data_IF_419065358553
#
_entry.id   IF_419065358553
#
_cell.length_a   1.000
_cell.length_b   1.000
_cell.length_c   1.000
_cell.angle_alpha   90.00
_cell.angle_beta   90.00
_cell.angle_gamma   90.00
#
_symmetry.space_group_name_H-M   'P 1'
#
loop_
_entity.id
_entity.type
_entity.pdbx_description
1 polymer ?
#
# COMPACT_ATOMS: atom_id res chain seq x y z
N UNK A 1 26.19 -4.93 52.14
CA UNK A 1 26.35 -6.01 50.87
C UNK A 1 25.29 -6.64 51.07
N UNK A 2 24.69 -7.57 51.58
CA UNK A 2 23.72 -8.59 51.86
C UNK A 2 22.15 -7.75 51.27
N UNK A 3 22.01 -7.34 52.08
CA UNK A 3 20.74 -6.24 52.16
C UNK A 3 20.56 -5.26 51.05
N UNK A 4 21.81 -4.56 50.37
CA UNK A 4 21.68 -3.77 49.32
C UNK A 4 21.29 -4.76 47.98
N UNK A 5 21.78 -5.64 47.72
CA UNK A 5 21.72 -7.45 46.95
C UNK A 5 20.40 -7.41 46.43
N UNK A 6 19.40 -7.33 47.65
CA UNK A 6 18.04 -7.96 47.63
C UNK A 6 17.22 -6.69 47.83
N UNK A 7 17.45 -5.23 48.15
CA UNK A 7 16.66 -4.02 47.51
C UNK A 7 17.02 -3.79 45.69
N UNK A 8 18.05 -4.12 45.34
CA UNK A 8 18.62 -4.25 44.10
C UNK A 8 17.64 -5.08 43.21
N UNK A 9 17.77 -6.29 43.48
CA UNK A 9 16.86 -7.52 43.04
C UNK A 9 15.32 -6.84 43.08
N UNK A 10 14.85 -6.84 44.05
CA UNK A 10 13.55 -6.37 44.39
C UNK A 10 13.18 -5.31 43.22
N UNK A 11 13.76 -4.22 42.95
CA UNK A 11 13.76 -3.02 42.07
C UNK A 11 13.96 -3.60 40.48
N UNK A 12 14.73 -4.31 40.35
CA UNK A 12 14.37 -5.03 39.11
C UNK A 12 13.28 -6.03 38.74
N UNK A 13 12.95 -6.80 39.40
CA UNK A 13 11.70 -7.64 39.51
C UNK A 13 10.22 -6.27 39.43
N UNK A 14 10.17 -5.01 40.11
CA UNK A 14 9.15 -4.01 39.72
C UNK A 14 9.32 -3.53 38.40
N UNK A 15 10.14 -3.38 38.15
CA UNK A 15 10.64 -3.09 36.50
C UNK A 15 10.35 -3.78 35.54
N UNK A 16 10.46 -5.09 35.64
CA UNK A 16 9.89 -6.22 34.79
C UNK A 16 8.91 -6.29 35.06
N UNK A 17 8.17 -6.22 35.64
CA UNK A 17 6.31 -6.48 36.51
C UNK A 17 5.55 -5.37 35.30
N UNK A 18 6.37 -3.77 35.56
CA UNK A 18 5.89 -2.86 34.80
C UNK A 18 6.00 -3.02 33.48
N UNK A 19 7.21 -3.42 32.64
CA UNK A 19 7.57 -3.64 31.50
C UNK A 19 6.45 -4.82 30.76
N UNK A 20 5.74 -5.75 31.68
CA UNK A 20 5.20 -7.04 30.85
C UNK A 20 3.79 -6.49 30.71
N UNK A 21 3.45 -5.81 32.49
CA UNK A 21 2.22 -5.02 32.31
C UNK A 21 1.94 -3.79 30.57
N UNK A 22 3.49 -3.33 30.43
CA UNK A 22 2.91 -2.28 29.26
C UNK A 22 2.98 -3.45 28.27
N UNK A 23 3.36 -4.46 27.80
CA UNK A 23 3.38 -4.77 26.66
C UNK A 23 2.70 -5.59 26.64
N UNK A 24 1.78 -6.14 27.70
CA UNK A 24 0.03 -6.80 27.98
C UNK A 24 -0.75 -5.66 27.42
N UNK A 25 -1.14 -4.15 27.79
CA UNK A 25 -1.24 -3.14 27.86
C UNK A 25 -1.65 -2.84 26.40
N UNK A 26 0.11 -2.91 25.97
CA UNK A 26 -0.35 -2.11 24.46
C UNK A 26 -0.32 -3.48 23.40
N UNK A 27 0.09 -4.87 23.67
CA UNK A 27 -0.61 -5.42 22.66
C UNK A 27 -2.55 -5.98 22.87
N UNK A 28 -3.11 -5.74 24.13
CA UNK A 28 -4.49 -5.70 24.47
C UNK A 28 -4.65 -4.25 23.57
N UNK A 29 -4.38 -3.70 23.46
CA UNK A 29 -5.01 -2.27 22.74
C UNK A 29 -4.58 -2.31 21.37
N UNK A 30 -4.26 -2.85 20.34
CA UNK A 30 -4.50 -3.14 19.55
C UNK A 30 -5.37 -3.50 18.39
N UNK A 31 -6.05 -2.33 18.19
CA UNK A 31 -7.35 -1.90 17.91
C UNK A 31 -7.20 -2.25 16.69
N UNK A 32 -8.63 -2.93 15.64
CA UNK A 32 -8.23 -3.11 14.14
C UNK A 32 -8.72 -2.21 13.20
N UNK A 33 -7.94 -2.10 12.51
CA UNK A 33 -8.75 -1.10 11.52
C UNK A 33 -10.30 -1.05 11.04
N UNK A 34 -10.37 0.15 10.68
CA UNK A 34 -11.73 0.54 10.63
C UNK A 34 -12.10 0.14 8.81
N UNK A 35 -13.50 0.33 8.69
CA UNK A 35 -13.65 -0.16 7.00
C UNK A 35 -13.72 1.41 6.32
N UNK A 36 -13.43 2.33 7.11
CA UNK A 36 -13.33 3.77 6.28
C UNK A 36 -11.97 3.61 5.76
N UNK A 37 -10.94 3.66 6.55
CA UNK A 37 -9.51 3.30 6.67
C UNK A 37 -9.01 2.34 5.86
N UNK A 38 -10.12 1.09 5.21
CA UNK A 38 -9.56 0.02 4.58
C UNK A 38 -10.29 0.56 2.95
N UNK A 39 -11.50 1.39 2.87
CA UNK A 39 -11.87 1.94 1.82
C UNK A 39 -10.57 3.09 1.19
N UNK A 40 -9.75 3.77 1.69
CA UNK A 40 -9.24 4.72 1.63
C UNK A 40 -7.73 3.86 1.30
N UNK A 41 -7.52 2.96 1.85
CA UNK A 41 -5.95 2.19 1.36
C UNK A 41 -6.30 1.47 0.22
N UNK A 42 -7.72 0.97 -0.45
CA UNK A 42 -7.88 0.38 -1.56
C UNK A 42 -7.85 1.36 -2.69
N UNK A 43 -8.43 2.71 -2.40
CA UNK A 43 -8.85 3.67 -3.63
C UNK A 43 -7.59 4.25 -3.57
N UNK A 44 -6.80 4.20 -3.23
CA UNK A 44 -5.53 5.03 -2.88
C UNK A 44 -4.34 4.26 -3.69
N UNK A 45 -4.58 2.57 -3.67
CA UNK A 45 -3.44 1.67 -4.25
C UNK A 45 -4.34 1.19 -5.84
N UNK A 46 -5.50 0.94 -5.66
CA UNK A 46 -5.53 0.57 -7.14
C UNK A 46 -7.17 1.72 -8.11
N UNK A 47 -6.84 2.02 -9.16
CA UNK A 47 -8.04 2.52 -9.79
C UNK A 47 -9.05 1.46 -10.08
N UNK A 48 -10.40 2.29 -8.68
CA UNK A 48 -11.65 1.40 -8.92
C UNK A 48 -12.56 2.12 -7.86
N UNK A 49 -13.39 1.95 -7.58
CA UNK A 49 -14.74 2.28 -6.16
C UNK A 49 -14.94 1.02 -5.58
N UNK A 50 -15.15 1.22 -4.89
CA UNK A 50 -15.42 -0.07 -3.24
C UNK A 50 -16.78 0.32 -3.62
N UNK A 51 -17.45 -1.19 -3.77
CA UNK A 51 -18.58 -1.41 -3.53
C UNK A 51 -19.31 -2.17 -2.21
N UNK A 52 -18.41 -2.80 -1.70
CA UNK A 52 -18.85 -3.64 -0.20
C UNK A 52 -17.64 -4.13 0.41
N UNK A 53 -17.63 -3.91 1.89
CA UNK A 53 -16.50 -4.42 2.87
C UNK A 53 -16.83 -5.17 3.96
N UNK A 54 -16.86 -6.42 4.03
CA UNK A 54 -17.15 -7.21 4.71
C UNK A 54 -16.20 -7.93 6.00
N UNK A 55 -16.19 -8.32 6.73
CA UNK A 55 -15.67 -8.52 7.71
C UNK A 55 -15.24 -10.12 7.74
N UNK A 56 -14.20 -10.62 8.13
CA UNK A 56 -14.11 -12.34 7.83
C UNK A 56 -14.73 -12.40 9.27
N UNK A 57 -14.95 -14.12 9.42
CA UNK A 57 -15.26 -14.62 10.81
C UNK A 57 -14.33 -14.64 12.24
N UNK A 58 -13.18 -14.14 11.57
CA UNK A 58 -12.59 -14.28 12.82
C UNK A 58 -11.77 -12.55 13.36
N UNK A 59 -12.47 -11.89 12.79
CA UNK A 59 -12.27 -10.38 12.53
C UNK A 59 -10.80 -9.99 12.33
N UNK A 60 -9.95 -11.16 12.07
CA UNK A 60 -8.19 -10.35 11.63
C UNK A 60 -8.33 -9.90 10.00
N UNK A 61 -9.56 -9.94 9.16
CA UNK A 61 -9.42 -9.40 7.49
C UNK A 61 -10.51 -8.82 7.26
N UNK A 62 -10.09 -7.98 6.32
CA UNK A 62 -11.76 -7.49 5.49
C UNK A 62 -11.89 -7.97 3.78
N UNK A 63 -12.99 -8.13 3.65
CA UNK A 63 -13.15 -8.77 2.57
C UNK A 63 -13.82 -7.55 1.46
N UNK A 64 -13.15 -7.07 0.81
CA UNK A 64 -13.79 -6.28 -0.14
C UNK A 64 -13.53 -6.15 -1.69
N UNK A 65 -14.97 -5.85 -2.33
CA UNK A 65 -15.29 -5.68 -3.47
C UNK A 65 -15.30 -4.30 -3.87
N UNK A 66 -13.95 -4.04 -5.56
CA UNK A 66 -14.07 -3.31 -5.82
C UNK A 66 -14.07 -3.55 -7.74
N UNK A 67 -14.97 -2.34 -8.30
CA UNK A 67 -15.24 -2.67 -9.43
C UNK A 67 -14.34 -1.37 -10.06
N UNK A 68 -13.54 -1.31 -11.55
CA UNK A 68 -13.82 -0.73 -12.27
C UNK A 68 -14.18 -0.54 -13.97
N UNK A 69 -13.63 0.08 -14.78
CA UNK A 69 -14.63 0.26 -16.18
C UNK A 69 -14.11 -1.32 -17.00
N UNK A 70 -13.55 -2.38 -16.27
CA UNK A 70 -13.29 -3.67 -17.23
C UNK A 70 -13.25 -5.05 -16.26
N UNK A 71 -13.33 -4.83 -14.78
CA UNK A 71 -13.71 -5.53 -14.09
C UNK A 71 -13.99 -5.70 -12.22
N UNK A 72 -14.30 -6.82 -12.01
CA UNK A 72 -14.89 -6.61 -10.54
C UNK A 72 -13.50 -7.48 -9.78
N UNK A 73 -13.05 -7.36 -8.74
CA UNK A 73 -11.79 -7.59 -7.73
C UNK A 73 -12.31 -8.12 -6.84
N UNK A 74 -11.83 -8.73 -6.10
CA UNK A 74 -12.22 -9.41 -4.61
C UNK A 74 -10.50 -8.91 -3.89
N UNK A 75 -10.63 -8.06 -2.71
CA UNK A 75 -9.25 -7.79 -2.34
C UNK A 75 -9.28 -8.28 -0.86
N UNK A 76 -8.08 -9.07 -0.18
CA UNK A 76 -8.12 -9.55 1.31
C UNK A 76 -7.47 -8.47 2.03
N UNK A 77 -7.55 -7.68 3.03
CA UNK A 77 -6.58 -6.91 3.49
C UNK A 77 -6.75 -7.19 5.46
N UNK A 78 -5.23 -6.98 5.86
CA UNK A 78 -4.82 -7.83 7.02
C UNK A 78 -5.33 -6.91 7.81
N UNK A 79 -6.14 -6.67 8.85
CA UNK A 79 -7.11 -5.77 9.77
C UNK A 79 -5.73 -4.85 10.77
N UNK A 80 -4.91 -5.89 11.63
CA UNK A 80 -4.31 -5.72 12.11
C UNK A 80 -2.73 -4.80 11.54
N UNK A 81 -2.45 -5.55 10.71
CA UNK A 81 -1.25 -4.37 10.18
C UNK A 81 -2.07 -3.53 8.78
N UNK A 82 -2.80 -2.98 9.12
CA UNK A 82 -3.80 -2.31 7.92
C UNK A 82 -2.91 -2.46 6.68
N UNK A 83 -3.21 -3.53 5.94
CA UNK A 83 -2.03 -4.03 4.78
C UNK A 83 -2.79 -4.88 3.93
N UNK A 84 -3.21 -4.58 2.45
CA UNK A 84 -3.46 -5.31 1.52
C UNK A 84 -2.72 -6.69 1.41
N UNK A 85 -3.07 -8.19 1.34
CA UNK A 85 -2.45 -8.89 1.34
C UNK A 85 -2.69 -9.70 0.13
N UNK A 86 -3.73 -9.60 -1.22
CA UNK A 86 -4.51 -10.32 -2.22
C UNK A 86 -5.59 -9.07 -2.45
N UNK A 87 -4.73 -8.73 -3.90
CA UNK A 87 -6.09 -8.55 -5.17
C UNK A 87 -6.18 -9.77 -6.02
N UNK A 88 -7.28 -10.06 -5.81
CA UNK A 88 -8.50 -11.03 -7.12
C UNK A 88 -9.32 -10.77 -7.89
N UNK A 89 -8.72 -11.00 -9.43
CA UNK A 89 -9.82 -10.80 -10.59
C UNK A 89 -11.08 -12.24 -10.35
N UNK A 90 -12.13 -11.63 -9.79
CA UNK A 90 -13.54 -12.32 -9.96
C UNK A 90 -14.62 -12.33 -11.10
N UNK A 91 -14.25 -10.96 -11.74
CA UNK A 91 -15.34 -11.13 -12.95
C UNK A 91 -14.87 -10.22 -14.03
N UNK A 92 -14.66 -10.28 -15.23
CA UNK A 92 -14.40 -9.47 -16.19
C UNK A 92 -15.54 -8.74 -17.08
N UNK A 93 -15.41 -7.80 -16.80
CA UNK A 93 -16.92 -6.44 -17.70
C UNK A 93 -16.26 -6.70 -19.41
N UNK A 94 -16.81 -7.93 -20.53
CA UNK A 94 -16.46 -7.94 -21.68
C UNK A 94 -17.21 -6.25 -21.88
N UNK A 95 -16.81 -5.61 -22.42
CA UNK A 95 -17.06 -4.35 -23.72
C UNK A 95 -17.27 -5.38 -25.11
N UNK A 96 -18.92 -4.86 -25.47
CA UNK A 96 -19.30 -5.36 -26.60
C UNK A 96 -18.55 -4.72 -27.71
N UNK A 97 -17.53 -4.47 -27.91
CA UNK A 97 -16.68 -3.74 -29.00
C UNK A 97 -16.75 -4.75 -29.93
N UNK A 98 -17.74 -4.26 -30.98
CA UNK A 98 -17.71 -5.44 -32.01
C UNK A 98 -16.42 -5.94 -32.99
N UNK A 99 -16.61 -7.29 -32.71
CA UNK A 99 -15.22 -8.17 -33.26
C UNK A 99 -16.00 -8.25 -34.75
N UNK A 100 -15.95 -7.05 -35.73
CA UNK A 100 -16.15 -7.00 -36.91
C UNK A 100 -14.91 -7.57 -38.25
N UNK A 101 -14.94 -8.67 -38.44
CA UNK A 101 -13.93 -8.72 -39.96
C UNK A 101 -12.14 -8.71 -39.76
N UNK A 102 -11.56 -9.87 -39.22
CA UNK A 102 -11.15 -10.35 -40.69
C UNK A 102 -10.25 -9.87 -41.29
N UNK A 103 -8.60 -10.75 -40.16
CA UNK A 103 -7.35 -10.82 -40.53
C UNK A 103 -7.64 -12.56 -40.30
N UNK A 104 -7.16 -12.96 -41.23
CA UNK A 104 -6.65 -14.22 -41.03
C UNK A 104 -5.41 -14.96 -40.80
N UNK A 105 -4.90 -14.36 -39.53
CA UNK A 105 -3.89 -14.40 -38.96
C UNK A 105 -3.24 -15.89 -38.96
N UNK A 106 -2.07 -15.93 -38.87
CA UNK A 106 -1.54 -17.72 -39.42
C UNK A 106 -1.20 -18.05 -38.15
N UNK A 107 -1.91 -18.96 -37.63
CA UNK A 107 -2.13 -19.63 -36.01
C UNK A 107 -0.66 -19.43 -35.49
N UNK A 108 0.30 -18.60 -35.07
CA UNK A 108 1.15 -18.44 -33.74
C UNK A 108 0.55 -18.71 -32.40
N UNK A 109 0.70 -19.74 -32.10
CA UNK A 109 0.11 -20.04 -29.90
C UNK A 109 1.00 -18.56 -29.47
N UNK A 110 -0.07 -17.59 -29.66
CA UNK A 110 0.70 -16.19 -28.79
C UNK A 110 0.50 -16.49 -27.24
N UNK A 111 2.06 -16.55 -26.84
CA UNK A 111 2.19 -16.56 -25.19
C UNK A 111 3.08 -15.31 -25.30
N UNK A 112 2.63 -14.64 -24.19
CA UNK A 112 3.49 -13.00 -24.06
C UNK A 112 5.20 -14.01 -23.18
N UNK A 113 5.96 -13.02 -23.70
CA UNK A 113 7.28 -13.67 -23.05
C UNK A 113 7.66 -13.33 -21.68
N UNK A 114 8.50 -13.80 -20.78
CA UNK A 114 9.25 -13.85 -19.50
C UNK A 114 9.04 -12.37 -19.28
N UNK A 115 10.04 -11.74 -20.60
CA UNK A 115 10.76 -10.06 -20.64
C UNK A 115 9.48 -9.19 -20.51
N UNK A 116 8.58 -9.74 -21.25
CA UNK A 116 6.96 -9.08 -20.96
C UNK A 116 6.42 -9.17 -20.13
N UNK A 117 6.20 -10.51 -19.71
CA UNK A 117 5.29 -10.71 -17.99
C UNK A 117 6.31 -10.15 -16.97
N UNK A 118 7.44 -9.86 -17.06
CA UNK A 118 8.63 -8.59 -15.91
C UNK A 118 7.50 -7.39 -15.97
N UNK A 119 7.60 -7.04 -17.43
CA UNK A 119 7.78 -5.42 -18.12
C UNK A 119 6.25 -5.32 -17.49
N UNK A 120 5.25 -6.20 -17.41
CA UNK A 120 3.78 -6.17 -17.07
C UNK A 120 3.77 -5.93 -15.91
N UNK A 121 4.61 -6.65 -14.95
CA UNK A 121 4.59 -6.74 -13.59
C UNK A 121 5.05 -5.42 -12.72
N UNK A 122 6.42 -4.69 -13.52
CA UNK A 122 6.86 -4.01 -12.93
C UNK A 122 5.37 -2.38 -13.50
N UNK A 123 5.46 -2.52 -14.09
CA UNK A 123 3.59 -1.46 -14.32
C UNK A 123 2.70 -1.47 -13.60
N UNK A 124 2.74 -2.61 -13.12
CA UNK A 124 1.72 -2.95 -12.06
C UNK A 124 1.98 -3.02 -10.69
N UNK A 125 2.95 -3.13 -10.43
CA UNK A 125 3.40 -2.68 -8.60
C UNK A 125 4.85 -2.09 -8.02
N UNK A 126 4.99 -1.64 -9.19
CA UNK A 126 7.52 -0.68 -9.26
C UNK A 126 7.66 -2.16 -9.23
N UNK A 127 8.73 -1.49 -8.37
CA UNK A 127 10.26 -2.33 -8.11
C UNK A 127 11.00 -3.03 -8.97
N UNK A 128 12.23 -3.62 -8.20
CA UNK A 128 12.98 -4.87 -8.73
C UNK A 128 12.50 -6.23 -8.93
N UNK A 129 13.04 -6.65 -9.79
CA UNK A 129 12.43 -8.00 -10.43
C UNK A 129 13.48 -8.71 -9.12
N UNK A 130 12.86 -10.13 -9.47
CA UNK A 130 13.09 -11.26 -8.14
C UNK A 130 13.31 -12.57 -8.54
N UNK A 131 12.62 -13.06 -9.32
CA UNK A 131 11.80 -14.17 -9.33
C UNK A 131 10.73 -14.03 -10.64
N UNK A 132 10.98 -15.20 -11.31
CA UNK A 132 9.70 -15.59 -12.43
C UNK A 132 9.82 -17.20 -12.29
N UNK A 133 8.18 -17.55 -12.51
CA UNK A 133 8.18 -18.74 -12.40
C UNK A 133 6.86 -19.56 -13.13
N UNK A 134 6.72 -20.09 -14.10
CA UNK A 134 5.67 -20.76 -15.42
C UNK A 134 4.98 -21.66 -14.40
N UNK A 135 3.52 -21.14 -13.98
CA UNK A 135 2.39 -22.05 -13.37
C UNK A 135 1.68 -22.44 -14.58
N UNK A 136 1.85 -24.01 -14.67
CA UNK A 136 1.36 -24.98 -16.03
C UNK A 136 0.08 -25.53 -14.70
N UNK A 137 -1.15 -24.54 -15.29
CA UNK A 137 -2.38 -25.46 -14.51
C UNK A 137 -2.67 -26.09 -15.72
N UNK A 138 -4.17 -26.60 -15.75
CA UNK A 138 -4.75 -27.30 -16.47
C UNK A 138 -5.38 -26.55 -17.44
N UNK A 139 -6.25 -25.71 -16.90
CA UNK A 139 -6.86 -24.45 -17.31
C UNK A 139 -6.58 -22.87 -17.71
N UNK A 140 -5.30 -22.65 -17.44
CA UNK A 140 -4.80 -21.43 -17.77
C UNK A 140 -3.44 -21.13 -16.92
N UNK A 141 -2.27 -21.66 -18.05
CA UNK A 141 -0.99 -20.90 -17.72
C UNK A 141 -0.86 -19.78 -17.44
N UNK A 142 -0.13 -19.65 -16.47
CA UNK A 142 0.52 -17.88 -15.47
C UNK A 142 2.09 -17.93 -15.57
N UNK A 143 2.61 -16.90 -15.49
CA UNK A 143 3.58 -16.46 -14.91
C UNK A 143 3.35 -16.00 -14.03
N UNK A 144 4.22 -15.89 -12.29
CA UNK A 144 4.31 -15.91 -11.41
C UNK A 144 5.03 -14.95 -11.08
N UNK A 145 5.05 -14.24 -10.93
CA UNK A 145 6.63 -12.97 -10.94
C UNK A 145 6.74 -12.41 -10.17
N UNK A 146 7.70 -12.67 -8.86
CA UNK A 146 7.95 -12.12 -7.53
C UNK A 146 8.81 -10.67 -7.80
N UNK A 147 8.67 -9.26 -7.09
CA UNK A 147 9.41 -8.27 -7.31
C UNK A 147 9.65 -7.86 -5.89
N UNK A 148 10.61 -7.20 -5.21
CA UNK A 148 10.80 -6.23 -4.25
C UNK A 148 10.80 -4.64 -4.50
N UNK A 149 9.49 -4.28 -3.80
CA UNK A 149 8.96 -2.95 -4.29
C UNK A 149 9.40 -1.83 -3.46
N UNK A 150 9.46 -2.47 -2.22
CA UNK A 150 10.45 -1.04 -1.25
C UNK A 150 11.50 -1.95 -0.54
N UNK A 151 12.03 -1.39 0.52
CA UNK A 151 12.70 -2.29 1.33
C UNK A 151 12.00 -3.20 2.31
N UNK A 152 10.81 -3.04 2.50
CA UNK A 152 9.62 -3.94 3.57
C UNK A 152 8.49 -4.52 2.98
N UNK A 153 8.50 -4.38 1.90
CA UNK A 153 7.24 -4.54 1.15
C UNK A 153 7.70 -5.54 -0.37
N UNK A 154 7.14 -6.44 -0.90
CA UNK A 154 7.27 -7.45 -1.88
C UNK A 154 5.81 -7.84 -2.11
N UNK A 155 6.17 -8.14 -3.74
CA UNK A 155 4.71 -8.73 -4.32
C UNK A 155 4.91 -9.74 -5.60
N UNK A 156 3.98 -11.15 -5.45
CA UNK A 156 3.80 -11.31 -6.29
C UNK A 156 2.47 -11.41 -7.15
N UNK A 157 3.20 -11.30 -8.86
CA UNK A 157 1.93 -10.89 -9.73
C UNK A 157 1.62 -12.03 -10.79
N UNK A 158 0.67 -12.30 -10.45
CA UNK A 158 -0.21 -13.42 -11.15
C UNK A 158 -0.80 -13.00 -12.96
N UNK A 159 0.27 -13.53 -14.14
CA UNK A 159 0.32 -13.01 -15.18
C UNK A 159 -0.56 -13.80 -16.26
N UNK A 160 -1.56 -14.22 -16.94
CA UNK A 160 -2.13 -14.72 -17.66
C UNK A 160 -1.25 -15.11 -19.26
N UNK A 161 -0.68 -16.17 -19.16
CA UNK A 161 0.18 -16.36 -20.20
C UNK A 161 -0.14 -16.11 -22.34
N UNK A 162 -1.20 -16.45 -21.84
CA UNK A 162 -2.06 -15.60 -23.48
C UNK A 162 -2.24 -15.08 -23.80
N UNK A 163 -2.59 -13.69 -22.55
CA UNK A 163 -3.13 -12.50 -22.74
C UNK A 163 -3.03 -11.19 -21.72
N UNK A 164 -1.37 -11.06 -21.58
CA UNK A 164 -1.09 -9.99 -20.61
C UNK A 164 -1.43 -10.05 -19.52
N UNK A 165 -2.41 -10.40 -19.44
CA UNK A 165 -3.56 -9.26 -17.89
C UNK A 165 -3.30 -10.28 -16.71
N UNK A 166 -2.77 -9.08 -15.50
CA UNK A 166 -2.75 -9.76 -14.47
C UNK A 166 -4.26 -10.26 -13.94
N UNK A 167 -4.45 -11.19 -13.05
CA UNK A 167 -5.43 -11.94 -12.64
C UNK A 167 -5.26 -11.80 -10.99
N UNK A 168 -3.92 -11.71 -10.31
CA UNK A 168 -4.39 -11.89 -8.66
C UNK A 168 -3.20 -10.71 -8.57
N UNK A 169 -2.61 -10.10 -7.66
CA UNK A 169 -1.06 -9.66 -6.57
C UNK A 169 -1.47 -10.10 -5.36
N UNK A 170 -0.30 -10.98 -4.99
CA UNK A 170 -0.16 -11.06 -3.49
C UNK A 170 1.02 -10.20 -2.82
N UNK A 171 0.43 -9.57 -2.01
CA UNK A 171 1.63 -9.02 -1.49
C UNK A 171 2.23 -9.47 0.36
N UNK A 172 3.72 -8.98 0.42
CA UNK A 172 4.30 -9.79 1.65
C UNK A 172 5.24 -8.87 1.98
N UNK A 173 5.54 -9.11 3.27
CA UNK A 173 6.64 -8.44 4.09
C UNK A 173 8.22 -9.25 3.95
N UNK A 174 8.89 -8.53 3.68
CA UNK A 174 10.21 -8.48 3.71
C UNK A 174 10.75 -9.03 4.80
N UNK A 175 11.85 -10.27 4.85
CA UNK A 175 12.69 -10.07 6.11
C UNK A 175 13.83 -9.32 5.79
N UNK A 176 13.76 -8.47 7.04
CA UNK A 176 14.90 -7.05 7.22
C UNK A 176 14.20 -6.08 7.14
N UNK A 177 12.84 -5.96 7.27
CA UNK A 177 11.77 -4.89 7.33
C UNK A 177 12.05 -4.25 8.92
N UNK A 178 12.11 -5.28 9.89
CA UNK A 178 12.66 -4.92 11.03
C UNK A 178 14.05 -4.42 11.48
N UNK A 179 14.15 -3.29 12.00
CA UNK A 179 15.23 -2.58 12.88
C UNK A 179 15.59 -1.00 12.37
N UNK A 180 14.39 0.32 12.93
CA UNK A 180 15.08 1.13 13.06
C UNK A 180 14.08 2.23 13.44
N UNK A 181 13.68 1.59 15.08
CA UNK A 181 13.30 2.81 16.23
C UNK A 181 13.41 2.57 17.76
N UNK A 182 14.92 2.11 17.62
CA UNK A 182 15.48 2.72 18.80
C UNK A 182 17.05 3.44 18.72
N UNK A 183 17.23 4.43 19.67
CA UNK A 183 19.03 4.87 19.65
C UNK A 183 19.31 5.82 18.54
N UNK A 184 18.60 6.84 19.13
CA UNK A 184 20.02 8.04 19.17
C UNK A 184 19.85 9.59 19.25
N UNK A 185 18.76 9.99 20.69
CA UNK A 185 18.24 11.08 20.31
C UNK A 185 18.21 11.98 22.08
N UNK A 186 19.11 12.19 22.62
CA UNK A 186 20.18 12.99 23.41
C UNK A 186 21.32 12.61 23.65
N UNK A 187 22.52 13.65 23.13
CA UNK A 187 23.37 14.49 23.83
C UNK A 187 24.71 14.86 22.98
N UNK A 188 25.21 16.03 22.91
CA UNK A 188 25.40 17.09 22.52
C UNK A 188 24.88 18.54 22.72
N UNK A 189 25.99 19.18 23.51
CA UNK A 189 25.36 20.62 23.87
C UNK A 189 26.36 21.85 23.44
N UNK A 190 26.11 22.77 22.75
CA UNK A 190 27.35 24.29 22.62
C UNK A 190 27.51 24.46 21.21
N UNK A 191 26.97 25.23 20.73
CA UNK A 191 27.96 26.29 19.48
C UNK A 191 28.61 27.12 20.63
N UNK A 192 29.69 27.83 19.46
CA UNK A 192 30.14 29.73 19.82
C UNK A 192 31.03 29.71 18.80
N UNK A 193 30.97 30.40 18.65
CA UNK A 193 32.05 31.34 17.41
C UNK A 193 33.28 30.82 16.43
N UNK A 194 33.36 31.05 15.27
CA UNK A 194 33.62 32.74 15.21
C UNK A 194 34.02 33.23 13.41
N UNK A 195 33.83 34.18 13.49
CA UNK A 195 33.68 34.40 11.68
C UNK A 195 34.44 36.30 12.36
N UNK A 196 34.99 37.30 11.06
CA UNK A 196 34.43 36.97 9.71
C UNK A 196 35.76 36.57 9.24
N UNK A 197 35.91 37.00 7.84
CA UNK A 197 35.93 37.85 6.57
C UNK A 197 36.21 37.36 5.36
N UNK A 198 35.97 38.22 3.73
CA UNK A 198 34.62 39.59 3.66
C UNK A 198 35.55 39.47 1.88
N UNK A 199 34.55 39.36 0.80
CA UNK A 199 35.24 39.72 -0.45
C UNK A 199 34.40 39.80 -1.20
N UNK A 200 34.48 40.84 -2.55
CA UNK A 200 33.11 41.50 -3.04
C UNK A 200 32.65 40.47 -4.24
N UNK A 201 31.56 41.05 -5.09
CA UNK A 201 30.81 41.19 -6.44
C UNK A 201 30.45 41.38 -7.31
N UNK A 202 30.52 40.93 -8.19
CA UNK A 202 29.31 40.49 -8.78
C UNK A 202 29.17 39.38 -9.96
N UNK A 203 27.81 38.69 -10.19
CA UNK A 203 27.01 38.36 -11.68
C UNK A 203 25.85 37.78 -11.39
N UNK A 204 24.95 38.32 -12.21
CA UNK A 204 23.75 38.03 -12.60
C UNK A 204 23.27 36.72 -13.07
N UNK A 205 22.17 36.48 -12.94
CA UNK A 205 20.58 35.51 -13.29
C UNK A 205 19.71 35.55 -12.38
N UNK A 206 18.42 35.56 -13.33
CA UNK A 206 17.03 35.54 -12.41
C UNK A 206 16.56 34.57 -11.94
N UNK A 207 15.94 34.29 -11.35
CA UNK A 207 14.91 33.44 -10.43
C UNK A 207 13.75 33.25 -11.59
N UNK A 208 13.14 32.55 -11.58
CA UNK A 208 11.42 32.18 -11.38
C UNK A 208 11.45 30.99 -9.87
N UNK A 209 10.28 31.31 -9.22
CA UNK A 209 9.78 30.65 -7.96
C UNK A 209 9.01 29.42 -8.31
N UNK A 210 9.31 28.88 -6.84
CA UNK A 210 8.72 27.45 -6.79
C UNK A 210 7.29 27.75 -6.65
N UNK A 211 6.36 26.48 -7.01
CA UNK A 211 4.90 26.52 -6.77
C UNK A 211 4.38 26.27 -5.26
N UNK A 212 3.64 27.16 -5.38
CA UNK A 212 3.12 27.18 -3.87
C UNK A 212 1.69 26.03 -4.08
N UNK A 213 1.50 25.68 -3.01
CA UNK A 213 0.28 24.73 -2.44
C UNK A 213 -0.99 25.54 -2.63
N UNK A 214 -2.27 25.13 -3.34
CA UNK A 214 -3.47 25.99 -3.31
C UNK A 214 -3.90 25.84 -2.16
N UNK A 215 -4.67 26.92 -1.43
CA UNK A 215 -5.25 26.90 -0.04
C UNK A 215 -6.56 26.49 -0.60
N UNK A 216 -7.10 25.78 0.46
CA UNK A 216 -8.56 25.48 -0.04
C UNK A 216 -9.33 26.36 1.08
N UNK A 217 -10.56 27.89 0.37
CA UNK A 217 -10.68 28.08 0.66
C UNK A 217 -12.11 27.40 0.77
N UNK A 218 -12.89 27.90 2.07
CA UNK A 218 -14.49 27.29 1.75
C UNK A 218 -15.09 28.71 1.74
N UNK A 219 -15.79 29.01 0.64
CA UNK A 219 -16.92 30.00 0.30
C UNK A 219 -18.47 29.31 0.77
N UNK A 220 -19.31 30.00 1.38
CA UNK A 220 -20.23 30.00 1.99
C UNK A 220 -21.31 30.47 1.86
N UNK A 221 -22.30 30.15 0.49
CA UNK A 221 -23.08 30.58 -0.44
C UNK A 221 -24.36 30.08 -0.06
N UNK A 222 -24.96 30.36 0.79
CA UNK A 222 -26.47 30.75 0.72
C UNK A 222 -27.54 29.97 0.43
N UNK A 223 -29.11 30.63 1.03
CA UNK A 223 -29.98 29.44 1.42
C UNK A 223 -30.91 29.25 0.02
N UNK A 224 -31.13 28.70 -0.20
CA UNK A 224 -32.54 28.20 -1.58
C UNK A 224 -33.30 27.47 -0.67
N UNK A 225 -34.61 28.16 0.00
CA UNK A 225 -35.63 27.20 0.78
C UNK A 225 -36.70 26.74 -0.49
N UNK A 226 -36.32 25.54 -1.09
CA UNK A 226 -37.04 24.64 -2.27
C UNK A 226 -38.35 24.41 -1.81
N UNK A 227 -39.55 25.02 -1.99
CA UNK A 227 -40.89 24.28 -1.60
C UNK A 227 -41.34 23.30 -2.40
N UNK A 228 -41.78 22.27 -1.89
CA UNK A 228 -42.14 21.08 -2.19
C UNK A 228 -44.15 21.49 -2.48
N UNK A 229 -45.13 22.24 -2.68
CA UNK A 229 -46.33 22.05 -2.84
C UNK A 229 -46.64 20.69 -2.68
N UNK A 230 -48.22 20.26 -1.70
CA UNK A 230 -48.85 19.47 -1.96
C UNK A 230 -49.81 19.70 -3.36
N UNK A 231 -50.28 18.40 -4.18
CA UNK A 231 -51.60 18.91 -4.67
C UNK A 231 -52.07 17.25 -5.41
N UNK A 232 -52.80 16.57 -5.12
CA UNK A 232 -53.45 15.33 -5.23
C UNK A 232 -52.80 14.06 -5.27
#
# INVERSE_FOLDING_TARGET
MKSLLKIVVLIISIILAVVLGIVIYLSANQSYMSKASAKQLVENRYDGTVKSIHTNQNEAEFNVRMVNKEAEYHIVIDRKKASIKQMTKTKTFKKQTAQKKGQKQKKRTHHISENEAKTIAKKHVGGTFVAIKLQQSKNAPHYAVTQHVNQSEGANVMIHRLTGKVTSVSWFTRAGATTQEEHAATDHPSHDASAPQAHETPNTSQVPPSPQSPTSTYDDDDVGEDDWGEDD
#
